data_IF_629123705184
#
_entry.id   IF_629123705184
#
_cell.length_a   1.000
_cell.length_b   1.000
_cell.length_c   1.000
_cell.angle_alpha   90.00
_cell.angle_beta   90.00
_cell.angle_gamma   90.00
#
_symmetry.space_group_name_H-M   'P 1'
#
loop_
_entity.id
_entity.type
_entity.pdbx_description
1 polymer ?
#
# COMPACT_ATOMS: atom_id res chain seq x y z
N UNK A 1 -28.65 79.67 16.50
CA UNK A 1 -29.26 79.33 15.08
C UNK A 1 -28.24 79.18 14.39
N UNK A 2 -28.42 77.87 13.61
CA UNK A 2 -28.60 77.88 12.60
C UNK A 2 -27.03 77.76 11.57
N UNK A 3 -26.29 76.82 11.19
CA UNK A 3 -26.27 76.51 10.04
C UNK A 3 -25.81 75.01 9.74
N UNK A 4 -26.68 73.94 9.68
CA UNK A 4 -26.38 72.96 9.07
C UNK A 4 -25.99 72.78 7.72
N UNK A 5 -24.98 72.73 7.50
CA UNK A 5 -25.06 72.28 5.76
C UNK A 5 -24.86 70.52 5.67
N UNK A 6 -25.58 69.86 5.22
CA UNK A 6 -25.47 68.59 4.73
C UNK A 6 -24.90 68.81 3.02
N UNK A 7 -24.05 68.04 2.81
CA UNK A 7 -23.65 67.04 1.85
C UNK A 7 -22.92 66.36 2.34
N UNK A 8 -23.08 64.99 1.71
CA UNK A 8 -22.95 63.76 1.14
C UNK A 8 -20.77 63.48 0.91
N UNK A 9 -20.07 62.67 1.69
CA UNK A 9 -19.91 61.50 1.20
C UNK A 9 -19.68 60.06 2.14
N UNK A 10 -20.53 59.05 2.16
CA UNK A 10 -20.74 58.04 2.74
C UNK A 10 -19.55 57.32 1.70
N UNK A 11 -18.54 57.40 2.18
CA UNK A 11 -17.33 56.29 2.09
C UNK A 11 -17.59 55.26 1.77
N UNK A 12 -18.25 55.04 0.80
CA UNK A 12 -19.01 53.25 0.52
C UNK A 12 -17.40 52.22 0.42
N UNK A 13 -17.04 51.79 1.25
CA UNK A 13 -16.29 50.77 1.84
C UNK A 13 -16.19 49.35 0.50
N UNK A 14 -16.00 49.77 -0.26
CA UNK A 14 -16.07 48.88 -1.24
C UNK A 14 -14.70 47.84 -0.83
N UNK A 15 -15.09 47.06 -0.05
CA UNK A 15 -14.33 45.51 -0.12
C UNK A 15 -14.55 44.77 -1.21
N UNK A 16 -13.74 45.12 -1.96
CA UNK A 16 -13.68 44.24 -3.09
C UNK A 16 -13.65 42.70 -2.97
N UNK A 17 -13.86 41.96 -3.83
CA UNK A 17 -14.12 40.32 -3.54
C UNK A 17 -12.71 40.19 -2.69
N UNK A 18 -13.06 39.19 -1.62
CA UNK A 18 -11.91 38.70 -0.98
C UNK A 18 -11.39 37.15 -1.84
N UNK A 19 -10.29 37.48 -2.75
CA UNK A 19 -10.09 36.77 -3.41
C UNK A 19 -9.79 35.07 -2.53
N UNK A 20 -10.36 34.27 -2.80
CA UNK A 20 -10.36 33.15 -2.01
C UNK A 20 -9.25 32.44 -2.47
N UNK A 21 -8.60 32.41 -1.51
CA UNK A 21 -7.16 32.12 -1.63
C UNK A 21 -7.45 30.51 -1.96
N UNK A 22 -7.28 30.23 -3.33
CA UNK A 22 -6.89 28.91 -3.66
C UNK A 22 -5.79 28.29 -3.03
N UNK A 23 -5.79 27.51 -2.12
CA UNK A 23 -4.62 26.40 -1.63
C UNK A 23 -4.00 25.83 -2.90
N UNK A 24 -2.61 25.89 -2.49
CA UNK A 24 -1.43 25.64 -3.46
C UNK A 24 -2.09 24.00 -4.26
N UNK A 25 -2.13 24.05 -5.28
CA UNK A 25 -2.41 22.56 -6.29
C UNK A 25 -1.87 21.66 -5.22
N UNK A 26 -2.70 20.29 -5.27
CA UNK A 26 -2.20 19.29 -4.46
C UNK A 26 -1.81 18.90 -5.89
N UNK A 27 -0.88 18.12 -5.59
CA UNK A 27 -0.42 17.00 -6.84
C UNK A 27 -1.07 15.65 -6.62
N UNK A 28 -1.83 15.29 -7.62
CA UNK A 28 -2.48 14.02 -7.64
C UNK A 28 -1.83 12.96 -8.46
N UNK A 29 -0.59 13.08 -8.45
CA UNK A 29 0.38 11.84 -9.22
C UNK A 29 0.73 10.91 -8.07
N UNK A 30 1.15 9.75 -9.15
CA UNK A 30 1.96 8.44 -7.99
C UNK A 30 3.24 9.26 -7.83
N UNK A 31 4.20 10.00 -8.86
CA UNK A 31 5.04 10.54 -8.19
C UNK A 31 5.11 11.28 -7.07
N UNK A 32 4.09 12.38 -6.97
CA UNK A 32 4.13 12.87 -6.03
C UNK A 32 3.62 12.16 -4.48
N UNK A 33 2.87 11.10 -4.57
CA UNK A 33 2.69 10.52 -3.57
C UNK A 33 3.83 9.24 -3.19
N UNK A 34 4.65 9.40 -3.70
CA UNK A 34 5.97 8.11 -3.66
C UNK A 34 7.23 9.22 -3.16
N UNK A 35 7.06 10.65 -3.56
CA UNK A 35 8.04 11.59 -3.14
C UNK A 35 8.36 11.56 -1.39
N UNK A 36 7.05 11.71 -0.70
CA UNK A 36 6.99 12.05 0.41
C UNK A 36 7.65 10.65 1.21
N UNK A 37 7.66 9.60 0.39
CA UNK A 37 7.67 8.27 0.91
C UNK A 37 8.97 7.66 1.14
N UNK A 38 9.95 8.44 0.05
CA UNK A 38 11.74 8.54 0.10
C UNK A 38 12.14 8.36 1.04
N UNK A 39 12.81 7.31 1.52
CA UNK A 39 13.69 7.08 2.79
C UNK A 39 12.99 6.57 3.95
N UNK A 40 11.88 6.59 3.61
CA UNK A 40 10.96 5.66 4.46
C UNK A 40 10.86 4.49 4.43
N UNK A 41 10.65 3.65 5.64
CA UNK A 41 10.34 2.23 6.05
C UNK A 41 8.82 1.70 5.45
N UNK A 42 8.35 1.35 4.79
CA UNK A 42 7.21 0.51 3.65
C UNK A 42 7.49 -0.83 3.98
N UNK A 43 5.83 -1.08 3.52
CA UNK A 43 5.35 -2.17 3.84
C UNK A 43 5.21 -2.00 2.30
N UNK A 44 5.50 -2.93 1.42
CA UNK A 44 4.95 -3.24 -0.14
C UNK A 44 4.52 -4.70 -0.35
N UNK A 45 3.03 -4.66 -0.54
CA UNK A 45 2.38 -6.08 -0.38
C UNK A 45 2.50 -6.13 -2.13
N UNK A 46 2.89 -7.43 -2.67
CA UNK A 46 3.13 -7.95 -4.21
C UNK A 46 1.70 -8.73 -4.34
N UNK A 47 1.58 -8.45 -5.85
CA UNK A 47 -0.03 -9.34 -6.70
C UNK A 47 0.79 -10.91 -6.36
N UNK A 48 1.51 -11.62 -6.00
CA UNK A 48 1.56 -13.22 -5.53
C UNK A 48 1.40 -12.97 -4.44
N UNK A 49 1.11 -12.26 -3.34
CA UNK A 49 1.01 -12.26 -1.88
C UNK A 49 2.52 -12.30 -0.98
N UNK A 50 3.13 -11.75 -1.94
CA UNK A 50 4.22 -11.58 -0.69
C UNK A 50 4.06 -10.17 -0.32
N UNK A 51 5.11 -10.08 1.21
CA UNK A 51 4.82 -8.75 2.24
C UNK A 51 6.36 -8.47 2.15
N UNK A 52 6.83 -7.56 1.77
CA UNK A 52 7.90 -7.20 1.35
C UNK A 52 8.40 -5.87 2.37
N UNK A 53 9.17 -5.41 3.45
CA UNK A 53 9.53 -4.55 4.42
C UNK A 53 10.72 -4.19 4.43
N UNK A 54 10.96 -2.78 4.22
CA UNK A 54 12.31 -2.47 4.12
C UNK A 54 12.26 -0.83 3.60
N UNK A 55 13.00 0.26 3.34
CA UNK A 55 13.46 1.68 3.32
C UNK A 55 13.60 1.61 2.01
N UNK A 56 12.19 2.65 1.75
CA UNK A 56 12.66 3.19 0.05
C UNK A 56 13.26 3.96 -0.85
N UNK A 57 14.54 3.67 -0.85
CA UNK A 57 15.47 4.47 -1.82
C UNK A 57 15.38 5.50 -3.14
N UNK A 58 14.72 4.37 -4.08
CA UNK A 58 14.69 5.06 -5.17
C UNK A 58 12.80 4.31 -5.70
N UNK A 59 12.20 5.53 -6.54
CA UNK A 59 11.63 5.34 -7.55
C UNK A 59 11.27 5.55 -8.39
N UNK A 60 10.06 5.11 -9.83
CA UNK A 60 9.73 6.08 -11.03
C UNK A 60 8.50 6.44 -10.91
N UNK A 61 7.64 6.74 -11.88
CA UNK A 61 6.23 7.22 -12.19
C UNK A 61 5.60 5.89 -12.33
N UNK A 62 6.19 4.82 -12.49
CA UNK A 62 5.80 3.47 -12.86
C UNK A 62 5.36 2.55 -11.10
N UNK A 63 6.29 3.06 -10.74
CA UNK A 63 6.19 2.78 -9.21
C UNK A 63 7.32 1.42 -9.22
N UNK A 64 8.03 1.38 -10.04
CA UNK A 64 9.20 0.04 -9.70
C UNK A 64 9.72 0.85 -8.54
N UNK A 65 10.72 0.24 -7.50
CA UNK A 65 10.94 0.41 -6.37
C UNK A 65 12.45 -0.07 -6.07
N UNK A 66 13.12 0.28 -5.58
CA UNK A 66 14.68 0.12 -4.97
C UNK A 66 14.02 -0.67 -3.37
N UNK A 67 14.16 -1.19 -2.60
CA UNK A 67 14.28 -0.85 -1.40
C UNK A 67 15.69 -1.63 -1.05
N UNK A 68 16.02 -1.07 -0.07
CA UNK A 68 17.31 -1.21 0.81
C UNK A 68 16.83 -2.63 2.44
N UNK A 69 17.67 -2.95 2.99
CA UNK A 69 17.51 -3.60 3.76
C UNK A 69 16.35 -4.67 4.48
N UNK A 70 15.39 -4.89 3.24
CA UNK A 70 14.54 -5.42 2.63
C UNK A 70 14.36 -7.12 3.57
N UNK A 71 13.07 -6.88 4.32
CA UNK A 71 12.99 -8.55 4.84
C UNK A 71 11.69 -8.61 3.92
N UNK A 72 11.55 -10.40 3.96
CA UNK A 72 10.22 -10.49 3.64
C UNK A 72 9.19 -11.44 4.76
N UNK A 73 8.20 -10.66 4.93
CA UNK A 73 7.03 -11.49 6.23
C UNK A 73 6.39 -11.96 5.86
N UNK A 74 6.48 -13.64 6.32
CA UNK A 74 5.71 -14.39 6.10
C UNK A 74 4.22 -14.43 7.36
N UNK A 75 3.25 -14.81 7.22
CA UNK A 75 2.04 -14.68 8.06
C UNK A 75 1.59 -16.31 7.34
N UNK A 76 1.18 -16.70 8.87
CA UNK A 76 0.62 -18.24 8.65
C UNK A 76 -1.12 -17.77 9.35
N UNK A 77 -2.08 -17.83 9.08
CA UNK A 77 -3.55 -17.26 9.29
C UNK A 77 -3.71 -17.95 10.77
N UNK A 78 -4.12 -17.50 11.63
CA UNK A 78 -4.23 -18.26 12.88
C UNK A 78 -5.50 -19.37 12.97
N UNK A 79 -5.47 -20.51 13.24
CA UNK A 79 -6.58 -21.80 13.85
C UNK A 79 -6.91 -21.44 14.72
N UNK A 80 -8.51 -22.65 14.60
CA UNK A 80 -9.25 -22.17 16.04
C UNK A 80 -8.69 -22.60 17.14
N UNK A 81 -7.19 -23.95 16.70
CA UNK A 81 -6.48 -24.35 17.81
C UNK A 81 -5.28 -23.98 17.99
N UNK A 82 -4.98 -22.68 16.92
CA UNK A 82 -3.43 -22.40 17.15
C UNK A 82 -3.35 -20.55 16.96
N UNK A 83 -2.87 -19.74 17.05
CA UNK A 83 -2.61 -18.39 17.24
C UNK A 83 -2.04 -18.20 15.62
N UNK A 84 -2.09 -17.00 15.25
CA UNK A 84 -0.99 -17.23 13.83
C UNK A 84 0.05 -17.15 13.79
N UNK A 85 1.24 -17.35 13.34
CA UNK A 85 2.42 -17.22 13.22
C UNK A 85 3.17 -16.42 12.27
N UNK A 86 4.28 -15.82 12.15
CA UNK A 86 4.81 -14.60 11.37
C UNK A 86 6.57 -14.60 11.37
N UNK A 87 6.99 -14.96 10.42
CA UNK A 87 8.42 -14.51 10.39
C UNK A 87 9.45 -14.03 9.88
N UNK A 88 10.35 -13.23 9.77
CA UNK A 88 10.94 -12.44 8.77
C UNK A 88 12.11 -13.00 8.08
N UNK A 89 12.06 -12.85 6.91
CA UNK A 89 13.64 -13.42 6.13
C UNK A 89 14.01 -12.33 5.69
N UNK A 90 15.43 -11.86 5.84
CA UNK A 90 16.41 -11.57 5.48
C UNK A 90 16.16 -11.34 3.47
N UNK A 91 16.09 -9.98 2.72
CA UNK A 91 16.40 -10.06 1.65
C UNK A 91 17.77 -9.36 0.91
N UNK A 92 18.03 -7.91 1.73
CA UNK A 92 18.45 -6.98 1.65
C UNK A 92 18.33 -6.29 0.43
N UNK A 93 18.92 -5.50 -0.53
CA UNK A 93 18.79 -4.61 -1.78
C UNK A 93 17.29 -5.31 -2.68
N UNK A 94 16.41 -5.40 -2.79
CA UNK A 94 15.67 -5.88 -3.57
C UNK A 94 14.91 -4.48 -4.68
N UNK A 95 15.02 -5.47 -5.47
CA UNK A 95 14.08 -4.31 -6.98
C UNK A 95 12.68 -4.87 -7.21
N UNK A 96 11.51 -4.31 -7.17
CA UNK A 96 10.35 -4.50 -7.04
C UNK A 96 9.77 -3.66 -8.48
N UNK A 97 9.11 -4.66 -9.50
CA UNK A 97 8.53 -4.27 -10.73
C UNK A 97 7.56 -3.57 -10.13
N UNK A 98 7.21 -2.44 -10.99
CA UNK A 98 5.95 -1.52 -10.37
C UNK A 98 4.76 -2.50 -10.80
N UNK A 99 4.76 -3.19 -11.82
CA UNK A 99 2.93 -3.88 -12.23
C UNK A 99 2.92 -5.17 -10.75
N UNK A 100 3.92 -5.37 -10.31
CA UNK A 100 3.92 -6.20 -9.39
C UNK A 100 3.66 -6.07 -8.06
N UNK A 101 3.68 -4.96 -7.56
CA UNK A 101 3.28 -3.66 -6.65
C UNK A 101 1.48 -3.90 -6.46
N UNK A 102 0.84 -4.60 -5.39
CA UNK A 102 -0.37 -4.07 -5.51
C UNK A 102 -0.62 -3.23 -4.38
N UNK A 103 -0.65 -3.10 -3.19
CA UNK A 103 -0.04 -1.70 -2.49
C UNK A 103 0.92 -1.30 -1.21
N UNK A 104 1.39 -0.23 -1.16
CA UNK A 104 2.62 -0.09 -0.21
C UNK A 104 2.38 1.10 0.65
N UNK A 105 2.35 0.87 2.69
CA UNK A 105 2.31 2.24 3.05
C UNK A 105 3.47 2.22 3.88
N UNK A 106 3.45 3.47 4.41
CA UNK A 106 4.44 3.76 5.37
C UNK A 106 4.34 3.07 6.61
N UNK A 107 5.32 2.65 7.14
CA UNK A 107 5.59 2.15 8.68
C UNK A 107 5.67 3.11 9.78
N UNK A 108 4.72 3.00 10.81
CA UNK A 108 4.81 3.62 11.85
C UNK A 108 6.30 2.56 12.83
N UNK A 109 6.98 3.70 13.12
CA UNK A 109 8.38 3.09 13.32
C UNK A 109 8.57 2.80 15.35
N UNK A 110 7.69 3.58 15.73
CA UNK A 110 7.59 3.54 16.97
C UNK A 110 6.43 2.16 17.71
N UNK A 111 5.74 1.73 15.99
CA UNK A 111 5.00 0.33 16.53
C UNK A 111 5.41 -0.35 15.64
N UNK A 112 6.99 -0.53 15.29
CA UNK A 112 7.34 -1.44 13.95
C UNK A 112 7.93 -2.51 14.59
N UNK A 113 8.36 -2.75 16.58
CA UNK A 113 8.87 -3.94 17.09
C UNK A 113 7.01 -4.19 17.78
N UNK A 114 6.53 -3.59 17.62
CA UNK A 114 5.19 -4.49 17.83
C UNK A 114 5.27 -5.86 17.16
N UNK A 115 4.10 -7.15 18.14
CA UNK A 115 3.98 -8.05 17.26
C UNK A 115 2.21 -7.62 16.35
N UNK A 116 2.22 -8.31 15.66
CA UNK A 116 0.71 -7.98 15.11
C UNK A 116 0.16 -8.72 15.79
N UNK A 117 -1.24 -7.93 16.07
CA UNK A 117 -2.39 -8.39 16.94
C UNK A 117 -2.78 -9.81 15.99
N UNK A 118 -2.66 -10.93 17.14
CA UNK A 118 -3.34 -12.31 17.23
C UNK A 118 -2.22 -13.20 16.31
N UNK A 119 -0.89 -12.73 16.35
CA UNK A 119 0.11 -13.47 15.55
C UNK A 119 1.04 -13.66 16.69
N UNK A 120 1.91 -14.48 16.54
CA UNK A 120 3.12 -14.83 17.21
C UNK A 120 4.08 -14.96 16.35
N UNK A 121 5.74 -14.78 17.08
CA UNK A 121 6.29 -14.60 15.53
C UNK A 121 6.97 -16.13 16.36
N UNK A 122 7.13 -16.63 14.73
CA UNK A 122 7.28 -18.24 14.39
C UNK A 122 8.60 -18.61 14.45
N UNK A 123 9.46 -19.98 14.72
CA UNK A 123 10.77 -20.47 14.41
C UNK A 123 10.99 -19.87 12.49
N UNK A 124 11.85 -19.96 11.86
CA UNK A 124 11.70 -19.46 10.13
C UNK A 124 11.47 -20.63 9.67
N UNK A 125 11.97 -22.12 10.19
CA UNK A 125 11.51 -23.09 9.50
C UNK A 125 10.64 -23.66 9.32
N UNK A 126 9.59 -23.38 10.34
CA UNK A 126 8.11 -23.88 10.63
C UNK A 126 7.51 -23.17 10.12
N UNK A 127 7.45 -21.79 9.59
CA UNK A 127 7.24 -20.82 8.88
C UNK A 127 6.66 -21.37 7.24
N UNK A 128 8.26 -21.45 6.94
CA UNK A 128 8.63 -21.73 5.82
C UNK A 128 7.55 -23.10 4.96
N UNK A 129 8.05 -24.11 6.09
CA UNK A 129 7.01 -25.46 5.87
C UNK A 129 5.70 -24.79 5.69
N UNK A 130 4.30 -24.92 6.78
CA UNK A 130 3.24 -23.99 6.96
C UNK A 130 3.29 -23.28 5.64
N UNK A 131 3.58 -22.33 5.06
CA UNK A 131 3.68 -21.59 4.10
C UNK A 131 3.65 -22.15 3.03
N UNK A 132 4.31 -23.18 2.24
CA UNK A 132 4.64 -24.10 1.69
C UNK A 132 3.28 -25.45 1.00
N UNK A 133 3.06 -25.56 2.49
CA UNK A 133 2.06 -26.58 2.69
C UNK A 133 0.80 -25.68 2.20
N UNK A 134 0.39 -24.39 2.72
CA UNK A 134 -0.79 -23.59 2.31
C UNK A 134 -1.01 -23.51 0.67
N UNK A 135 0.37 -22.97 0.16
CA UNK A 135 0.15 -22.86 -1.35
C UNK A 135 0.14 -23.82 -1.97
N UNK A 136 0.67 -25.15 -1.67
CA UNK A 136 0.74 -26.39 -2.39
C UNK A 136 -1.22 -26.84 -2.35
N UNK A 137 -2.18 -26.44 -1.00
CA UNK A 137 -3.13 -26.75 -1.06
C UNK A 137 -4.03 -25.97 -1.64
N UNK A 138 -3.91 -24.63 -1.51
CA UNK A 138 -4.13 -23.46 -2.44
C UNK A 138 -4.40 -24.10 -3.86
N UNK A 139 -3.15 -24.02 -4.08
CA UNK A 139 -2.72 -24.37 -5.81
C UNK A 139 -3.91 -25.62 -6.44
N UNK A 140 -3.38 -26.48 -5.63
CA UNK A 140 -4.61 -28.04 -5.53
C UNK A 140 -5.83 -27.30 -5.89
N UNK A 141 -6.37 -26.77 -5.00
CA UNK A 141 -8.06 -26.22 -4.57
C UNK A 141 -8.49 -25.30 -5.81
N UNK A 142 -7.60 -24.44 -6.27
CA UNK A 142 -7.65 -23.85 -7.41
C UNK A 142 -7.83 -24.27 -8.76
N UNK A 143 -6.90 -25.27 -8.88
CA UNK A 143 -7.10 -26.16 -10.10
C UNK A 143 -8.60 -26.97 -10.65
N UNK A 144 -8.83 -27.78 -8.98
CA UNK A 144 -9.85 -28.40 -8.89
C UNK A 144 -11.16 -27.20 -9.13
N UNK A 145 -11.21 -26.18 -8.42
CA UNK A 145 -12.63 -25.02 -8.73
C UNK A 145 -12.17 -24.43 -10.22
N UNK A 146 -11.28 -24.28 -11.06
CA UNK A 146 -11.55 -23.81 -12.26
C UNK A 146 -11.97 -24.96 -13.04
N UNK A 147 -11.31 -26.37 -12.78
CA UNK A 147 -11.91 -26.91 -13.35
C UNK A 147 -13.39 -27.51 -13.68
N UNK A 148 -13.99 -27.37 -12.68
CA UNK A 148 -15.81 -27.47 -12.19
C UNK A 148 -16.10 -26.22 -12.70
N UNK A 149 -15.83 -25.03 -12.68
CA UNK A 149 -16.24 -23.73 -13.34
C UNK A 149 -16.51 -23.70 -14.70
N UNK A 150 -15.24 -24.14 -15.04
CA UNK A 150 -14.73 -24.29 -16.59
C UNK A 150 -15.94 -25.73 -17.25
N UNK A 151 -16.67 -26.54 -16.51
CA UNK A 151 -17.26 -27.43 -16.98
C UNK A 151 -19.00 -26.64 -16.77
N UNK A 152 -19.03 -25.64 -15.96
CA UNK A 152 -20.34 -24.98 -16.21
C UNK A 152 -20.23 -23.56 -16.71
N UNK A 153 -19.16 -23.34 -18.12
CA UNK A 153 -18.98 -22.20 -18.84
C UNK A 153 -18.41 -20.81 -18.02
N UNK A 154 -18.02 -21.48 -17.26
CA UNK A 154 -17.57 -19.94 -16.62
C UNK A 154 -15.52 -19.98 -17.58
N UNK A 155 -15.23 -19.05 -17.58
CA UNK A 155 -13.92 -18.11 -18.20
C UNK A 155 -13.44 -18.40 -17.11
N UNK A 156 -11.79 -18.51 -16.43
CA UNK A 156 -10.98 -17.86 -15.68
C UNK A 156 -10.16 -17.27 -16.10
N UNK A 157 -10.03 -15.57 -15.04
CA UNK A 157 -9.59 -14.22 -15.44
C UNK A 157 -7.91 -14.59 -16.42
N UNK A 158 -7.98 -15.60 -16.94
CA UNK A 158 -6.23 -15.87 -17.41
C UNK A 158 -6.36 -14.95 -19.05
N UNK A 159 -7.65 -14.60 -19.70
CA UNK A 159 -7.21 -14.45 -20.84
C UNK A 159 -6.62 -13.09 -21.13
N UNK A 160 -6.28 -12.22 -20.43
CA UNK A 160 -5.84 -11.42 -20.12
C UNK A 160 -4.36 -10.60 -20.16
N UNK A 161 -3.61 -12.10 -19.58
CA UNK A 161 -2.19 -11.86 -19.44
C UNK A 161 -1.57 -12.78 -20.53
N UNK A 162 -2.00 -13.52 -21.34
CA UNK A 162 -1.12 -14.41 -22.38
C UNK A 162 -1.36 -13.40 -23.42
N UNK A 163 -1.59 -12.27 -24.22
CA UNK A 163 -1.81 -11.26 -24.98
C UNK A 163 -0.74 -9.77 -25.03
N UNK A 164 0.39 -9.88 -24.22
CA UNK A 164 1.23 -8.88 -24.57
C UNK A 164 2.66 -9.56 -24.47
#
# INVERSE_FOLDING_TARGET
MEHLTLNDEVAAMGGGPQQQQQLPPQMFTTAAQLLDLTDKKLMVALRDGRKLIGVLRSWDQFANLVLQSTIERIFIPPTPSTPGYYADFPRGIFLVRGENVLLLGEIDLDKDDDVPEGYERGEPGMVQRLDKERKGREARRERVVKKRLAEEGFEGEGLGEALL
#
